data_IF_983041068007
#
_entry.id   IF_983041068007
#
_cell.length_a   1.000
_cell.length_b   1.000
_cell.length_c   1.000
_cell.angle_alpha   90.00
_cell.angle_beta   90.00
_cell.angle_gamma   90.00
#
_symmetry.space_group_name_H-M   'P 1'
#
loop_
_entity.id
_entity.type
_entity.pdbx_description
1 polymer ?
#
# COMPACT_ATOMS: atom_id res chain seq x y z
N UNK A 1 -31.47 -30.69 -11.58
CA UNK A 1 -30.25 -31.02 -11.09
C UNK A 1 -30.05 -29.89 -9.89
N UNK A 2 -29.31 -30.53 -9.10
CA UNK A 2 -29.16 -29.62 -7.85
C UNK A 2 -28.11 -29.31 -8.21
N UNK A 3 -27.52 -28.16 -8.16
CA UNK A 3 -26.12 -27.81 -8.66
C UNK A 3 -25.26 -27.79 -6.99
N UNK A 4 -24.65 -28.39 -6.84
CA UNK A 4 -23.95 -28.62 -5.78
C UNK A 4 -21.86 -28.23 -6.46
N UNK A 5 -21.24 -27.92 -5.16
CA UNK A 5 -19.53 -28.52 -5.17
C UNK A 5 -19.10 -29.20 -5.97
N UNK A 6 -18.17 -29.45 -6.16
CA UNK A 6 -17.59 -30.50 -6.70
C UNK A 6 -17.44 -32.17 -5.37
N UNK A 7 -17.62 -31.55 -4.04
CA UNK A 7 -17.57 -31.79 -3.11
C UNK A 7 -18.99 -32.28 -2.33
N UNK A 8 -19.90 -32.14 -3.61
CA UNK A 8 -21.19 -32.07 -2.90
C UNK A 8 -21.80 -31.68 -1.77
N UNK A 9 -21.33 -30.29 -1.66
CA UNK A 9 -21.96 -29.28 -0.74
C UNK A 9 -22.69 -28.12 -1.17
N UNK A 10 -24.04 -27.98 -0.38
CA UNK A 10 -24.83 -26.58 -1.10
C UNK A 10 -24.59 -25.86 -0.03
N UNK A 11 -24.17 -24.39 -0.50
CA UNK A 11 -24.34 -23.15 0.28
C UNK A 11 -25.54 -23.11 0.98
N UNK A 12 -26.27 -22.59 1.95
CA UNK A 12 -27.37 -21.52 2.21
C UNK A 12 -27.38 -20.36 2.22
N UNK A 13 -28.09 -19.85 1.43
CA UNK A 13 -28.48 -18.23 1.24
C UNK A 13 -29.58 -18.14 2.34
N UNK A 14 -29.43 -17.87 3.98
CA UNK A 14 -30.19 -17.91 4.72
C UNK A 14 -31.10 -16.42 4.49
N UNK A 15 -32.82 -16.54 4.58
CA UNK A 15 -33.29 -15.06 4.82
C UNK A 15 -33.68 -15.04 6.05
N UNK A 16 -34.25 -13.80 6.24
CA UNK A 16 -33.81 -13.07 7.35
C UNK A 16 -34.64 -13.91 8.54
N UNK A 17 -35.78 -14.03 8.49
CA UNK A 17 -36.81 -15.06 9.40
C UNK A 17 -37.92 -15.32 8.80
N UNK A 18 -37.87 -17.12 8.99
CA UNK A 18 -39.40 -17.71 8.56
C UNK A 18 -40.16 -17.77 9.89
N UNK A 19 -40.46 -16.99 10.67
CA UNK A 19 -41.52 -16.93 12.31
C UNK A 19 -42.73 -16.97 12.20
N UNK A 20 -43.26 -15.94 10.80
CA UNK A 20 -44.46 -15.64 10.54
C UNK A 20 -44.86 -17.32 9.91
N UNK A 21 -44.14 -18.01 9.56
CA UNK A 21 -44.45 -19.64 9.17
C UNK A 21 -44.61 -20.64 10.10
N UNK A 22 -44.60 -20.30 11.10
CA UNK A 22 -44.20 -21.21 12.35
C UNK A 22 -45.84 -21.47 12.65
N UNK A 23 -46.55 -22.46 13.33
CA UNK A 23 -47.56 -22.92 13.83
C UNK A 23 -47.42 -24.22 15.00
N UNK A 24 -47.54 -23.44 16.05
CA UNK A 24 -47.08 -24.39 17.22
C UNK A 24 -48.16 -26.10 16.47
N UNK A 25 -47.50 -26.87 16.97
CA UNK A 25 -47.85 -28.54 17.48
C UNK A 25 -49.50 -28.23 17.80
N UNK A 26 -49.33 -27.59 19.33
CA UNK A 26 -50.79 -27.52 20.23
C UNK A 26 -51.84 -27.15 19.12
N UNK A 27 -51.68 -26.10 18.34
CA UNK A 27 -52.88 -25.33 18.14
C UNK A 27 -53.14 -26.24 16.74
N UNK A 28 -52.41 -27.14 16.17
CA UNK A 28 -52.27 -28.24 14.92
C UNK A 28 -53.74 -29.54 15.67
N UNK A 29 -52.70 -29.73 16.81
CA UNK A 29 -53.21 -30.82 17.66
C UNK A 29 -54.89 -30.45 17.95
N UNK A 30 -55.67 -29.20 18.91
CA UNK A 30 -56.43 -28.56 19.26
C UNK A 30 -57.46 -28.17 17.98
N UNK A 31 -57.23 -28.57 16.57
CA UNK A 31 -58.01 -28.17 15.74
C UNK A 31 -57.72 -26.47 15.29
N UNK A 32 -57.46 -25.62 15.93
CA UNK A 32 -57.10 -24.19 16.15
C UNK A 32 -56.18 -23.74 15.14
N UNK A 33 -55.88 -23.97 13.74
CA UNK A 33 -55.47 -23.44 13.25
C UNK A 33 -56.47 -23.13 11.34
N UNK A 34 -55.96 -22.62 10.46
CA UNK A 34 -56.13 -22.03 9.34
C UNK A 34 -55.35 -23.56 8.06
N UNK A 35 -56.72 -24.39 7.23
CA UNK A 35 -56.20 -25.37 6.54
C UNK A 35 -55.73 -24.41 5.56
N UNK A 36 -55.55 -23.90 4.92
CA UNK A 36 -55.48 -23.07 4.00
C UNK A 36 -54.42 -22.69 3.99
N UNK A 37 -53.61 -21.90 5.38
CA UNK A 37 -52.13 -22.09 5.41
C UNK A 37 -51.20 -23.43 5.37
N UNK A 38 -51.56 -24.87 4.64
CA UNK A 38 -51.38 -26.15 5.08
C UNK A 38 -51.12 -26.53 3.10
N UNK A 39 -52.20 -26.21 2.83
CA UNK A 39 -53.04 -26.73 1.68
C UNK A 39 -51.73 -26.27 0.55
N UNK A 40 -51.29 -27.56 -0.15
CA UNK A 40 -49.87 -27.12 -1.38
C UNK A 40 -48.69 -26.64 -1.10
N UNK A 41 -48.22 -27.07 0.87
CA UNK A 41 -46.78 -26.48 1.06
C UNK A 41 -46.22 -27.49 1.89
N UNK A 42 -44.91 -27.54 1.85
CA UNK A 42 -43.93 -28.72 2.62
C UNK A 42 -44.00 -28.23 4.17
N UNK A 43 -44.31 -29.19 5.04
CA UNK A 43 -44.58 -28.90 6.01
C UNK A 43 -43.44 -29.44 7.07
N UNK A 44 -42.84 -28.92 7.55
CA UNK A 44 -41.54 -29.74 8.49
C UNK A 44 -42.15 -29.12 10.01
N UNK A 45 -41.71 -30.31 10.81
CA UNK A 45 -42.04 -30.81 12.54
C UNK A 45 -40.61 -31.14 12.87
N UNK A 46 -40.38 -30.19 13.49
CA UNK A 46 -39.17 -29.82 14.62
C UNK A 46 -39.42 -29.35 15.82
N UNK A 47 -38.08 -29.09 16.86
CA UNK A 47 -38.16 -29.16 17.87
C UNK A 47 -37.45 -27.06 17.48
N UNK A 48 -38.29 -26.50 18.75
CA UNK A 48 -38.27 -25.13 18.48
C UNK A 48 -37.69 -24.17 19.79
N UNK A 49 -37.90 -24.89 20.96
CA UNK A 49 -37.63 -24.92 22.39
C UNK A 49 -36.44 -24.73 22.78
N UNK A 50 -35.98 -23.72 23.56
CA UNK A 50 -34.24 -23.77 23.75
C UNK A 50 -34.07 -25.12 24.58
N UNK A 51 -34.92 -25.51 25.44
CA UNK A 51 -34.61 -26.48 26.27
C UNK A 51 -34.31 -28.10 25.65
N UNK A 52 -34.17 -28.51 24.03
CA UNK A 52 -34.59 -28.92 23.30
C UNK A 52 -33.21 -29.44 22.28
N UNK A 53 -31.92 -28.43 22.49
CA UNK A 53 -30.73 -28.34 21.76
C UNK A 53 -30.96 -28.12 20.21
N UNK A 54 -31.60 -27.99 19.74
CA UNK A 54 -31.96 -28.13 18.63
C UNK A 54 -31.58 -26.69 17.79
N UNK A 55 -30.16 -25.85 18.27
CA UNK A 55 -30.08 -24.78 18.26
C UNK A 55 -28.66 -23.97 17.01
N UNK A 56 -28.96 -23.97 15.70
CA UNK A 56 -27.96 -23.73 15.30
C UNK A 56 -27.99 -21.83 14.95
N UNK A 57 -26.72 -21.42 15.27
CA UNK A 57 -26.09 -20.17 15.18
C UNK A 57 -26.04 -19.98 13.30
N UNK A 58 -26.47 -18.98 12.81
CA UNK A 58 -26.36 -18.92 11.35
C UNK A 58 -25.03 -17.84 11.02
N UNK A 59 -24.81 -17.74 9.75
CA UNK A 59 -23.64 -16.71 9.92
C UNK A 59 -24.22 -15.44 9.95
N UNK A 60 -25.86 -14.80 10.04
CA UNK A 60 -26.49 -13.83 10.22
C UNK A 60 -25.89 -13.33 11.26
N UNK A 61 -25.44 -14.42 12.28
CA UNK A 61 -25.58 -13.46 14.15
C UNK A 61 -26.72 -14.09 14.81
N UNK A 62 -27.52 -14.92 14.22
CA UNK A 62 -28.59 -15.63 14.74
C UNK A 62 -29.05 -16.46 14.99
N UNK A 63 -29.48 -17.19 16.51
CA UNK A 63 -30.10 -18.46 16.39
C UNK A 63 -31.24 -19.03 16.34
N UNK A 64 -31.08 -19.82 14.69
CA UNK A 64 -32.70 -20.57 14.91
C UNK A 64 -32.68 -21.86 15.11
N UNK A 65 -33.71 -22.55 15.36
CA UNK A 65 -33.42 -24.09 15.51
C UNK A 65 -33.54 -24.68 14.08
N UNK A 66 -33.28 -25.55 14.61
CA UNK A 66 -32.23 -26.76 13.09
C UNK A 66 -33.38 -26.79 11.87
N UNK A 67 -34.78 -27.18 12.54
CA UNK A 67 -35.67 -27.18 11.27
C UNK A 67 -35.75 -25.96 10.25
N UNK A 68 -35.38 -25.02 11.17
CA UNK A 68 -35.32 -23.58 10.20
C UNK A 68 -34.26 -23.90 9.39
N UNK A 69 -33.01 -24.74 9.32
CA UNK A 69 -32.59 -24.92 8.75
C UNK A 69 -32.31 -25.53 7.74
N UNK A 70 -33.35 -26.58 7.65
CA UNK A 70 -34.31 -27.57 6.60
C UNK A 70 -34.94 -26.78 5.68
N UNK A 71 -35.84 -25.88 6.29
CA UNK A 71 -36.47 -25.33 5.63
C UNK A 71 -36.16 -23.86 4.50
N UNK A 72 -34.72 -23.77 4.80
CA UNK A 72 -33.98 -22.80 4.05
C UNK A 72 -33.29 -23.48 3.06
N UNK A 73 -32.97 -24.86 2.96
CA UNK A 73 -32.39 -25.67 2.05
C UNK A 73 -33.41 -25.96 1.30
N UNK A 74 -34.52 -26.18 1.68
CA UNK A 74 -36.08 -26.76 0.62
C UNK A 74 -36.32 -25.39 -0.29
N UNK A 75 -36.12 -23.98 0.68
CA UNK A 75 -36.84 -23.30 -0.12
C UNK A 75 -35.89 -22.54 -1.19
N UNK A 76 -34.38 -22.93 -0.57
CA UNK A 76 -33.01 -22.65 -1.92
C UNK A 76 -33.13 -23.54 -2.79
N UNK A 77 -33.86 -24.64 -2.83
CA UNK A 77 -33.83 -25.70 -3.82
C UNK A 77 -34.82 -25.56 -4.73
N UNK A 78 -35.66 -25.03 -4.25
CA UNK A 78 -37.29 -24.96 -5.00
C UNK A 78 -36.80 -23.20 -5.41
N UNK A 79 -36.58 -22.43 -5.35
CA UNK A 79 -36.50 -21.17 -5.50
C UNK A 79 -35.07 -20.97 -6.20
N UNK A 80 -34.07 -21.81 -6.77
CA UNK A 80 -32.65 -22.31 -7.33
C UNK A 80 -31.87 -20.79 -6.93
N UNK A 81 -32.11 -20.14 -5.34
CA UNK A 81 -31.24 -19.14 -5.07
C UNK A 81 -30.22 -19.41 -3.94
N UNK A 82 -29.79 -21.31 -4.15
CA UNK A 82 -28.86 -21.42 -3.43
C UNK A 82 -27.08 -20.65 -3.60
N UNK A 83 -26.20 -20.58 -2.99
CA UNK A 83 -24.75 -19.85 -3.44
C UNK A 83 -24.31 -21.04 -4.03
N UNK A 84 -23.44 -20.45 -4.66
CA UNK A 84 -22.81 -21.30 -6.00
C UNK A 84 -21.43 -21.34 -5.58
N UNK A 85 -20.54 -22.27 -5.78
CA UNK A 85 -18.87 -21.85 -6.02
C UNK A 85 -18.62 -22.87 -7.29
N UNK A 86 -18.68 -22.15 -8.36
CA UNK A 86 -18.08 -22.89 -9.20
C UNK A 86 -16.81 -22.95 -9.66
N UNK A 87 -16.14 -24.35 -9.82
CA UNK A 87 -14.86 -24.75 -9.77
C UNK A 87 -14.32 -23.76 -10.56
N UNK A 88 -14.91 -23.06 -12.26
CA UNK A 88 -14.49 -22.11 -12.86
C UNK A 88 -13.99 -20.63 -12.05
N UNK A 89 -14.16 -20.82 -11.00
CA UNK A 89 -14.60 -19.81 -9.83
C UNK A 89 -12.88 -19.45 -9.38
N UNK A 90 -11.97 -20.28 -9.17
CA UNK A 90 -11.06 -20.52 -8.44
C UNK A 90 -9.76 -19.94 -9.95
N UNK A 91 -9.72 -20.24 -10.68
CA UNK A 91 -9.11 -19.88 -11.94
C UNK A 91 -9.31 -18.22 -12.31
N UNK A 92 -10.73 -17.55 -11.89
CA UNK A 92 -11.21 -16.24 -12.07
C UNK A 92 -10.31 -15.87 -10.70
N UNK A 93 -10.62 -15.84 -9.86
CA UNK A 93 -9.79 -15.76 -8.30
C UNK A 93 -8.24 -15.42 -8.62
N UNK A 94 -7.35 -16.60 -9.16
CA UNK A 94 -6.22 -16.46 -9.19
C UNK A 94 -5.50 -15.34 -10.29
N UNK A 95 -6.32 -15.34 -11.64
CA UNK A 95 -6.30 -14.28 -12.63
C UNK A 95 -6.36 -12.86 -11.93
N UNK A 96 -7.21 -12.32 -11.35
CA UNK A 96 -7.58 -11.23 -10.94
C UNK A 96 -6.93 -10.83 -9.77
N UNK A 97 -6.30 -11.93 -9.10
CA UNK A 97 -4.89 -11.52 -7.59
C UNK A 97 -4.08 -10.63 -8.50
N UNK A 98 -3.51 -11.63 -9.53
CA UNK A 98 -2.54 -11.16 -10.24
C UNK A 98 -2.77 -9.80 -10.75
N UNK A 99 -3.76 -9.65 -11.55
CA UNK A 99 -4.41 -8.70 -12.40
C UNK A 99 -3.97 -7.41 -11.52
N UNK A 100 -4.98 -7.78 -10.38
CA UNK A 100 -4.70 -6.55 -9.03
C UNK A 100 -3.71 -6.22 -8.78
N UNK A 101 -3.24 -7.37 -8.56
CA UNK A 101 -1.15 -7.06 -7.92
C UNK A 101 -0.46 -5.84 -8.97
N UNK A 102 -0.43 -6.55 -9.84
CA UNK A 102 0.35 -5.70 -11.05
C UNK A 102 -0.21 -4.41 -10.91
N UNK A 103 -1.21 -3.73 -11.06
CA UNK A 103 -1.85 -2.73 -11.41
C UNK A 103 -1.75 -1.79 -10.09
N UNK A 104 -1.46 -2.16 -8.81
CA UNK A 104 -1.33 -1.76 -7.66
C UNK A 104 0.18 -1.54 -7.42
N UNK A 105 1.15 -2.73 -7.91
CA UNK A 105 2.39 -2.81 -8.14
C UNK A 105 3.00 -1.16 -9.08
N UNK A 106 2.59 -1.39 -10.43
CA UNK A 106 2.79 -0.63 -11.44
C UNK A 106 2.45 1.02 -11.08
N UNK A 107 0.84 0.98 -10.59
CA UNK A 107 0.46 2.46 -9.91
C UNK A 107 1.28 2.96 -9.03
N UNK A 108 1.99 2.01 -8.11
CA UNK A 108 2.29 2.14 -6.89
C UNK A 108 3.66 3.29 -7.36
N UNK A 109 4.07 2.79 -7.85
CA UNK A 109 5.77 3.44 -8.83
C UNK A 109 5.83 4.65 -9.31
N UNK A 110 4.56 4.61 -10.18
CA UNK A 110 4.29 5.91 -10.69
C UNK A 110 3.70 6.95 -9.48
N UNK A 111 3.30 7.49 -8.81
CA UNK A 111 2.38 8.05 -8.57
C UNK A 111 3.39 8.73 -6.93
N UNK A 112 3.28 9.60 -6.68
CA UNK A 112 4.24 10.69 -5.68
C UNK A 112 4.04 9.71 -4.34
N UNK A 113 5.02 9.17 -3.57
CA UNK A 113 5.17 8.50 -2.26
C UNK A 113 3.50 8.64 -1.36
N UNK A 114 3.02 10.10 -0.91
CA UNK A 114 1.65 10.22 -0.53
C UNK A 114 1.07 10.13 -0.75
N UNK A 115 0.92 9.77 -2.16
CA UNK A 115 -1.09 9.16 -2.55
C UNK A 115 -0.98 7.28 -2.91
N UNK A 116 0.06 6.71 -2.55
CA UNK A 116 0.10 5.54 -2.48
C UNK A 116 -0.44 4.60 -1.67
N UNK A 117 -0.65 5.07 -0.29
CA UNK A 117 -2.14 4.41 0.54
C UNK A 117 -3.52 5.11 0.00
N UNK A 118 -3.42 5.89 -0.97
CA UNK A 118 -4.69 6.17 -1.74
C UNK A 118 -4.57 4.80 -2.95
N UNK A 119 -4.43 4.54 -3.38
CA UNK A 119 -4.04 3.56 -4.52
C UNK A 119 -4.18 2.24 -3.51
N UNK A 120 -3.47 1.58 -2.62
CA UNK A 120 -3.59 0.58 -1.89
C UNK A 120 -5.28 0.54 -1.23
N UNK A 121 -5.52 1.33 -0.58
CA UNK A 121 -7.25 1.28 -0.56
C UNK A 121 -8.10 1.55 -1.46
N UNK A 122 -7.92 2.43 -2.70
CA UNK A 122 -8.90 2.27 -3.93
C UNK A 122 -8.73 0.94 -4.64
N UNK A 123 -7.54 0.00 -4.63
CA UNK A 123 -7.61 -1.23 -4.86
C UNK A 123 -8.20 -2.20 -3.96
N UNK A 124 -8.57 -2.19 -2.84
CA UNK A 124 -8.69 -2.88 -1.56
C UNK A 124 -10.25 -2.88 -2.18
N UNK A 125 -10.58 -1.25 -1.83
CA UNK A 125 -12.67 -0.66 -2.43
C UNK A 125 -12.70 -2.10 -3.35
N UNK A 126 -11.99 -1.82 -4.65
CA UNK A 126 -12.30 -2.31 -6.13
C UNK A 126 -12.44 -4.01 -5.93
N UNK A 127 -11.36 -4.42 -5.27
CA UNK A 127 -11.30 -5.87 -5.02
C UNK A 127 -12.77 -6.19 -4.33
N UNK A 128 -13.20 -5.57 -2.82
CA UNK A 128 -14.27 -5.71 -2.31
C UNK A 128 -15.19 -5.42 -3.26
N UNK A 129 -15.45 -4.66 -3.36
CA UNK A 129 -16.81 -4.14 -4.41
C UNK A 129 -17.21 -5.45 -5.69
N UNK A 130 -16.12 -5.80 -6.66
CA UNK A 130 -16.13 -6.77 -7.34
C UNK A 130 -16.33 -8.26 -6.38
N UNK A 131 -16.06 -8.59 -5.44
CA UNK A 131 -16.57 -9.97 -4.76
C UNK A 131 -17.99 -9.88 -4.47
N UNK A 132 -18.14 -8.58 -3.58
CA UNK A 132 -19.89 -8.44 -3.36
C UNK A 132 -20.77 -8.19 -4.54
N UNK A 133 -20.28 -7.48 -5.91
CA UNK A 133 -21.10 -7.65 -6.75
C UNK A 133 -21.36 -9.20 -7.68
N UNK A 134 -20.46 -10.40 -7.47
CA UNK A 134 -20.60 -11.52 -7.67
C UNK A 134 -22.03 -11.92 -6.20
N UNK A 135 -21.39 -11.93 -4.78
CA UNK A 135 -22.42 -12.63 -4.14
C UNK A 135 -23.89 -11.52 -4.90
N UNK A 136 -23.85 -10.78 -4.83
CA UNK A 136 -25.37 -9.88 -4.93
C UNK A 136 -26.08 -10.37 -6.32
N UNK A 137 -25.62 -10.34 -7.53
CA UNK A 137 -25.96 -10.67 -8.84
C UNK A 137 -26.15 -11.91 -9.71
N UNK A 138 -24.97 -12.57 -8.80
CA UNK A 138 -24.54 -13.84 -9.45
C UNK A 138 -24.96 -15.23 -8.47
N UNK A 139 -25.36 -14.95 -7.35
CA UNK A 139 -25.56 -15.63 -6.02
C UNK A 139 -24.03 -16.51 -6.35
N UNK A 140 -23.10 -16.52 -6.47
CA UNK A 140 -21.29 -16.97 -6.85
C UNK A 140 -20.61 -16.13 -5.63
N UNK A 141 -19.90 -17.42 -4.56
CA UNK A 141 -19.55 -16.89 -3.63
C UNK A 141 -17.73 -17.26 -3.96
N UNK A 142 -16.98 -15.69 -4.16
CA UNK A 142 -15.76 -15.39 -4.60
C UNK A 142 -15.43 -15.29 -3.26
N UNK A 143 -14.55 -15.93 -3.46
CA UNK A 143 -13.18 -15.83 -2.23
C UNK A 143 -11.60 -14.21 -2.61
N UNK A 144 -12.54 -13.53 -1.83
CA UNK A 144 -11.47 -12.29 -1.96
C UNK A 144 -10.77 -12.05 -1.21
N UNK A 145 -10.25 -12.97 -0.08
CA UNK A 145 -8.73 -12.99 0.83
C UNK A 145 -7.83 -13.82 0.35
N UNK A 146 -7.66 -14.24 -1.05
CA UNK A 146 -6.61 -14.45 -1.98
C UNK A 146 -5.82 -13.04 -2.36
N UNK A 147 -6.75 -12.43 -3.44
CA UNK A 147 -6.46 -11.40 -4.09
C UNK A 147 -6.29 -10.40 -2.75
N UNK A 148 -6.80 -10.18 -1.57
CA UNK A 148 -6.73 -8.83 -0.98
C UNK A 148 -5.25 -9.25 0.07
N UNK A 149 -4.77 -10.87 0.03
CA UNK A 149 -3.27 -10.86 0.78
C UNK A 149 -2.38 -10.99 -0.14
N UNK A 150 -2.36 -11.13 -1.60
CA UNK A 150 -1.55 -10.56 -2.68
C UNK A 150 -1.35 -9.29 -2.73
N UNK A 151 -2.60 -8.50 -2.87
CA UNK A 151 -2.45 -6.87 -2.61
C UNK A 151 -1.83 -6.54 -1.72
N UNK A 152 -1.90 -6.87 -0.92
CA UNK A 152 -1.02 -6.56 0.87
C UNK A 152 0.29 -7.03 0.51
N UNK A 153 1.24 -7.87 0.42
CA UNK A 153 2.19 -8.46 -0.03
C UNK A 153 3.18 -7.64 -1.08
N UNK A 154 1.96 -7.55 -2.00
CA UNK A 154 2.88 -6.68 -3.08
C UNK A 154 3.24 -5.56 -2.73
N UNK A 155 1.88 -4.52 -2.14
CA UNK A 155 2.45 -2.50 -2.13
C UNK A 155 3.31 -2.84 -0.81
N UNK A 156 3.57 -3.74 0.11
CA UNK A 156 4.47 -3.92 1.13
C UNK A 156 5.69 -3.82 0.39
N UNK A 157 6.06 -4.97 -0.57
CA UNK A 157 7.11 -4.94 -1.03
C UNK A 157 7.86 -4.10 -1.82
N UNK A 158 6.63 -3.08 -3.17
CA UNK A 158 6.44 -2.26 -3.73
C UNK A 158 6.92 -0.85 -2.85
N UNK A 159 6.53 -0.61 -1.26
CA UNK A 159 6.94 0.46 -0.63
C UNK A 159 8.29 -0.09 0.05
N UNK A 160 8.63 -0.92 0.27
CA UNK A 160 9.72 -1.35 0.23
C UNK A 160 11.09 -1.03 -0.25
N UNK A 161 10.80 -1.59 -1.96
CA UNK A 161 12.17 -1.43 -2.78
C UNK A 161 11.94 0.19 -2.89
N UNK A 162 11.13 0.71 -2.67
CA UNK A 162 10.46 2.51 -3.10
C UNK A 162 12.12 3.28 -2.04
N UNK A 163 11.82 3.37 -0.48
CA UNK A 163 12.44 2.82 0.58
C UNK A 163 13.85 2.69 0.34
N UNK A 164 14.44 1.58 -0.47
CA UNK A 164 15.47 1.75 -0.65
C UNK A 164 16.16 2.43 -1.60
N UNK A 165 15.36 2.90 -2.57
CA UNK A 165 15.85 3.25 -3.70
C UNK A 165 15.85 4.78 -3.16
N UNK A 166 15.41 5.63 -2.44
CA UNK A 166 15.41 6.68 -1.78
C UNK A 166 16.44 6.87 -0.83
N UNK A 167 17.18 5.66 -0.07
CA UNK A 167 17.56 5.58 1.15
C UNK A 167 19.28 5.86 -0.01
N UNK A 168 19.13 5.22 -1.31
CA UNK A 168 20.10 4.83 -1.85
C UNK A 168 20.77 6.18 -2.53
N UNK A 169 19.88 6.81 -3.60
CA UNK A 169 20.05 8.67 -3.72
C UNK A 169 20.13 9.60 -2.63
N UNK A 170 19.61 9.34 -1.71
CA UNK A 170 20.01 10.18 -0.59
C UNK A 170 21.47 10.35 0.09
N UNK A 171 22.26 8.85 -0.18
CA UNK A 171 23.16 8.63 0.47
C UNK A 171 24.30 8.57 -0.69
N UNK A 172 23.85 9.09 -2.23
CA UNK A 172 24.35 8.83 -2.97
C UNK A 172 25.14 10.67 -2.99
N UNK A 173 23.72 11.62 -2.88
CA UNK A 173 23.83 12.83 -2.65
C UNK A 173 24.79 13.25 -1.51
N UNK A 174 24.53 12.77 -0.64
CA UNK A 174 25.37 12.85 0.52
C UNK A 174 27.12 12.80 0.18
N UNK A 175 27.27 11.87 -0.40
CA UNK A 175 28.93 11.52 -0.59
C UNK A 175 29.17 12.24 -1.90
N UNK A 176 28.05 13.35 -2.62
CA UNK A 176 28.51 13.99 -3.73
C UNK A 176 29.03 15.70 -3.31
N UNK A 177 27.49 15.53 -2.08
CA UNK A 177 28.08 17.01 -1.43
C UNK A 177 29.41 17.05 -0.44
N UNK A 178 29.95 15.71 0.30
CA UNK A 178 31.06 15.64 0.57
C UNK A 178 32.29 15.37 -0.08
N UNK A 179 32.06 14.98 -1.28
CA UNK A 179 33.26 15.57 -2.11
C UNK A 179 33.75 16.99 -2.70
N UNK A 180 32.54 17.33 -2.88
CA UNK A 180 32.45 18.46 -3.29
C UNK A 180 33.29 19.94 -2.90
N UNK A 181 33.04 19.67 -1.71
CA UNK A 181 33.30 20.12 -0.15
C UNK A 181 34.85 19.78 0.11
N UNK A 182 35.39 18.88 0.05
CA UNK A 182 36.69 18.64 0.34
C UNK A 182 37.72 19.32 -1.25
N UNK A 183 36.67 18.64 -2.61
CA UNK A 183 37.83 19.68 -3.35
C UNK A 183 37.93 21.20 -2.88
N UNK A 184 36.52 21.86 -2.35
CA UNK A 184 36.93 22.99 -2.36
C UNK A 184 38.05 23.08 -1.16
N UNK A 185 37.88 22.95 -0.50
CA UNK A 185 39.04 22.58 0.76
C UNK A 185 40.54 22.77 0.32
N UNK A 186 40.16 21.54 -0.23
CA UNK A 186 42.10 21.51 -1.24
C UNK A 186 42.41 22.59 -1.79
N UNK A 187 41.50 22.87 -2.59
CA UNK A 187 41.82 24.19 -3.43
C UNK A 187 42.29 25.20 -2.79
N UNK A 188 41.29 25.89 -1.89
CA UNK A 188 41.64 26.67 -0.62
C UNK A 188 42.95 26.55 0.11
N UNK A 189 43.24 25.50 0.18
CA UNK A 189 44.90 24.80 0.95
C UNK A 189 45.71 25.17 -0.31
N UNK A 190 45.53 24.88 -1.58
CA UNK A 190 46.74 24.83 -2.61
C UNK A 190 47.02 26.58 -2.66
N UNK A 191 45.71 27.01 -2.88
CA UNK A 191 45.91 28.74 -3.33
C UNK A 191 46.33 29.38 -2.04
N UNK A 192 45.94 29.08 -0.97
CA UNK A 192 46.51 29.79 0.29
C UNK A 192 48.25 29.37 0.43
N UNK A 193 48.73 28.36 -0.34
CA UNK A 193 50.21 28.17 -0.53
C UNK A 193 51.11 28.93 -1.59
N UNK A 194 50.30 29.38 -2.03
CA UNK A 194 50.94 30.19 -3.31
C UNK A 194 51.12 31.73 -3.11
N UNK A 195 50.21 31.90 -1.73
CA UNK A 195 50.34 33.00 -1.77
C UNK A 195 52.25 33.45 -1.06
N UNK A 196 52.37 35.16 -1.29
CA UNK A 196 54.10 34.66 -0.65
C UNK A 196 54.00 35.15 0.81
N UNK A 197 55.15 34.42 1.15
CA UNK A 197 55.25 34.74 2.72
C UNK A 197 55.63 35.95 3.26
N UNK A 198 54.56 36.80 3.37
CA UNK A 198 54.72 38.09 4.20
C UNK A 198 55.73 38.88 5.35
N UNK A 199 56.02 37.44 5.76
CA UNK A 199 56.88 37.41 7.32
C UNK A 199 58.34 37.57 6.88
N UNK A 200 58.67 37.44 5.56
CA UNK A 200 59.94 37.70 4.85
C UNK A 200 60.47 38.82 4.82
N UNK A 201 59.54 39.99 4.85
CA UNK A 201 59.35 41.60 4.55
C UNK A 201 59.74 42.20 5.70
N UNK A 202 59.91 41.84 6.81
CA UNK A 202 59.86 42.49 7.79
C UNK A 202 59.45 43.87 7.96
N UNK A 203 58.49 44.09 8.36
CA UNK A 203 57.52 45.81 8.82
C UNK A 203 57.64 46.14 7.84
N UNK A 204 58.07 46.26 6.51
CA UNK A 204 57.69 47.11 5.78
C UNK A 204 56.33 46.99 4.73
N UNK A 205 55.87 45.36 4.10
CA UNK A 205 55.16 45.11 3.90
C UNK A 205 53.83 44.69 4.17
N UNK A 206 52.64 44.59 4.13
CA UNK A 206 51.09 43.98 5.25
C UNK A 206 50.46 43.63 3.84
N UNK A 207 50.87 42.50 3.61
CA UNK A 207 49.30 42.07 2.66
C UNK A 207 48.72 40.70 3.55
N UNK A 208 47.29 40.70 2.93
CA UNK A 208 46.45 39.50 3.41
C UNK A 208 45.48 39.41 2.48
N UNK A 209 45.30 38.33 2.32
CA UNK A 209 44.15 38.10 1.27
C UNK A 209 42.88 37.55 2.24
N UNK A 210 41.70 37.83 2.31
CA UNK A 210 40.50 37.24 3.30
C UNK A 210 39.56 36.84 1.84
N UNK A 211 39.35 35.60 1.31
CA UNK A 211 38.75 35.23 1.08
C UNK A 211 36.93 34.88 0.90
N UNK A 212 36.25 35.44 0.39
CA UNK A 212 34.74 35.59 0.37
C UNK A 212 34.49 34.31 0.79
N UNK A 213 35.00 33.06 -0.10
CA UNK A 213 34.44 31.62 0.54
C UNK A 213 35.96 31.06 0.48
N UNK A 214 35.39 29.79 0.22
CA UNK A 214 37.01 28.75 0.13
C UNK A 214 38.04 29.48 -0.41
N UNK A 215 38.04 29.89 -1.62
CA UNK A 215 39.27 30.18 -2.68
C UNK A 215 38.76 31.70 -3.25
N UNK A 216 39.73 33.05 -3.55
CA UNK A 216 39.48 34.37 -3.76
C UNK A 216 40.29 34.09 -5.17
N UNK A 217 39.20 35.10 -5.84
CA UNK A 217 39.31 35.96 -7.01
C UNK A 217 41.10 37.08 -7.42
N UNK A 218 40.72 37.40 -6.18
CA UNK A 218 42.29 38.29 -5.92
C UNK A 218 43.20 37.45 -5.60
N UNK A 219 44.37 37.91 -6.34
CA UNK A 219 45.93 37.35 -5.98
C UNK A 219 46.85 38.70 -5.98
N UNK A 220 47.98 38.55 -4.90
CA UNK A 220 48.90 39.25 -4.46
C UNK A 220 50.06 38.64 -4.55
N UNK A 221 51.34 39.45 -5.45
CA UNK A 221 52.84 38.98 -4.83
C UNK A 221 53.54 40.25 -4.49
N UNK A 222 54.75 39.77 -4.12
CA UNK A 222 55.68 40.30 -3.79
C UNK A 222 56.78 39.82 -3.96
N UNK A 223 57.85 40.20 -4.55
CA UNK A 223 59.03 39.87 -5.15
C UNK A 223 59.86 40.68 -4.54
N UNK A 224 61.12 40.41 -4.00
CA UNK A 224 62.44 41.06 -3.74
C UNK A 224 63.16 41.47 -5.00
N UNK A 225 63.86 42.54 -5.61
CA UNK A 225 64.53 42.40 -6.85
C UNK A 225 65.73 42.49 -6.67
N UNK A 226 65.76 43.81 -5.80
CA UNK A 226 67.40 44.00 -5.41
C UNK A 226 67.32 44.37 -3.38
N UNK A 227 68.48 44.70 -2.72
CA UNK A 227 68.73 44.97 -1.67
C UNK A 227 67.40 45.74 -1.31
N UNK A 228 67.20 46.89 -2.32
CA UNK A 228 66.22 48.45 -1.51
C UNK A 228 64.91 48.39 -2.56
N UNK A 229 64.75 47.34 -3.43
CA UNK A 229 63.83 47.51 -4.69
C UNK A 229 62.63 45.99 -4.56
N UNK A 230 61.76 46.39 -4.60
CA UNK A 230 60.54 45.05 -4.80
C UNK A 230 59.87 45.70 -5.02
N UNK A 231 59.27 44.59 -5.87
CA UNK A 231 58.17 44.05 -7.40
C UNK A 231 56.67 43.82 -6.47
N UNK A 232 55.48 44.06 -6.95
CA UNK A 232 54.22 44.26 -6.33
C UNK A 232 53.22 44.31 -7.41
N UNK A 233 52.19 42.84 -7.34
CA UNK A 233 51.47 42.70 -7.87
C UNK A 233 50.26 42.18 -7.68
N UNK A 234 48.89 43.17 -8.16
CA UNK A 234 47.80 42.55 -7.37
C UNK A 234 47.02 42.31 -8.63
N UNK A 235 46.70 41.49 -8.65
CA UNK A 235 45.38 40.67 -9.69
C UNK A 235 44.15 40.49 -9.23
N UNK A 236 43.27 40.66 -10.07
CA UNK A 236 41.51 40.02 -9.51
C UNK A 236 40.99 39.31 -10.99
N UNK A 237 41.14 38.24 -11.17
CA UNK A 237 39.98 37.21 -11.62
C UNK A 237 38.96 37.33 -11.70
N UNK A 238 38.43 37.77 -12.78
CA UNK A 238 37.18 37.78 -13.30
C UNK A 238 36.29 36.45 -12.91
N UNK A 239 35.03 36.18 -12.26
CA UNK A 239 34.33 34.91 -12.14
C UNK A 239 34.35 35.04 -10.76
N UNK A 240 33.75 33.56 -10.44
CA UNK A 240 34.03 33.29 -8.44
C UNK A 240 34.29 31.72 -9.11
N UNK A 241 34.50 31.58 -7.62
CA UNK A 241 34.64 29.89 -7.06
C UNK A 241 36.09 29.28 -7.68
N UNK A 242 36.10 28.39 -7.42
CA UNK A 242 37.42 27.33 -7.61
C UNK A 242 37.71 27.77 -8.92
N UNK A 243 37.15 28.18 -10.21
CA UNK A 243 38.19 28.62 -11.44
C UNK A 243 38.83 29.60 -11.26
N UNK A 244 37.83 30.70 -10.71
CA UNK A 244 38.93 31.56 -10.43
C UNK A 244 39.68 31.83 -9.81
N UNK A 245 40.02 31.20 -8.51
CA UNK A 245 40.84 31.18 -7.46
C UNK A 245 42.20 30.03 -7.72
N UNK A 246 42.11 29.75 -9.62
CA UNK A 246 43.34 28.23 -10.00
C UNK A 246 43.56 29.24 -10.87
N UNK A 247 43.55 30.51 -11.64
CA UNK A 247 44.18 31.36 -12.71
C UNK A 247 45.36 31.96 -11.98
#
# INVERSE_FOLDING_TARGET
KILSDPNGIIWIKFKKSLKNQYISASSVYDGKFDEERFKDKYVLIGASAQGLFDLVKTPLGKTIPGVEVHANVIENILDQSYLIRNPNTYVFELFFSILVALITFFLSQKIKPKYSLSVFFGSLLVTIAIGFSYFLFKSELVDISYPIFILTITFLTGLYFRFLEENRMALANLQKEAKLLKERELAGGVQKSLFPNIERFENFIYAKNVPARDVSGDYYDVVKVSSNEYFFTLADVSGKGIKAGMY
#
